data_IF_238124907151
#
_entry.id   IF_238124907151
#
_cell.length_a   1.000
_cell.length_b   1.000
_cell.length_c   1.000
_cell.angle_alpha   90.00
_cell.angle_beta   90.00
_cell.angle_gamma   90.00
#
_symmetry.space_group_name_H-M   'P 1'
#
loop_
_entity.id
_entity.type
_entity.pdbx_description
1 polymer ?
#
# COMPACT_ATOMS: atom_id res chain seq x y z
N UNK A 1 42.56 -43.98 5.95
CA UNK A 1 41.51 -43.11 5.79
C UNK A 1 41.43 -42.57 5.91
N UNK A 2 41.62 -41.54 5.34
CA UNK A 2 41.67 -39.64 5.51
C UNK A 2 40.17 -39.32 5.96
N UNK A 3 39.61 -38.80 7.09
CA UNK A 3 37.76 -38.81 7.03
C UNK A 3 37.39 -37.42 6.75
N UNK A 4 36.57 -37.70 5.81
CA UNK A 4 35.89 -37.03 4.78
C UNK A 4 35.81 -35.45 5.73
N UNK A 5 35.57 -35.49 7.07
CA UNK A 5 35.57 -34.57 7.82
C UNK A 5 35.91 -33.59 7.95
N UNK A 6 37.44 -33.64 7.78
CA UNK A 6 38.59 -32.67 8.05
C UNK A 6 38.41 -31.62 7.31
N UNK A 7 38.15 -31.07 5.88
CA UNK A 7 37.55 -30.11 5.40
C UNK A 7 36.43 -29.64 5.90
N UNK A 8 35.47 -30.11 6.47
CA UNK A 8 34.00 -29.54 6.88
C UNK A 8 34.23 -28.50 7.70
N UNK A 9 35.43 -29.39 8.93
CA UNK A 9 35.57 -28.65 10.07
C UNK A 9 36.39 -27.30 9.80
N UNK A 10 37.50 -27.50 8.83
CA UNK A 10 38.42 -26.22 8.36
C UNK A 10 37.08 -25.26 8.07
N UNK A 11 36.35 -25.93 6.93
CA UNK A 11 35.10 -24.71 6.59
C UNK A 11 34.29 -23.63 7.38
N UNK A 12 33.54 -25.07 7.99
CA UNK A 12 33.15 -24.47 9.61
C UNK A 12 33.65 -23.58 10.50
N UNK A 13 35.31 -23.67 10.92
CA UNK A 13 35.47 -23.08 11.93
C UNK A 13 36.22 -21.47 10.94
N UNK A 14 36.14 -21.60 10.04
CA UNK A 14 36.50 -20.12 8.54
C UNK A 14 35.13 -19.72 9.08
N UNK A 15 34.14 -20.12 8.83
CA UNK A 15 32.45 -19.11 8.71
C UNK A 15 32.41 -18.93 10.08
N UNK A 16 32.87 -19.67 11.15
CA UNK A 16 32.46 -19.21 12.60
C UNK A 16 32.97 -17.73 12.48
N UNK A 17 34.53 -17.88 12.61
CA UNK A 17 35.55 -16.90 12.47
C UNK A 17 34.47 -15.37 11.89
N UNK A 18 34.56 -15.85 10.95
CA UNK A 18 34.02 -14.43 10.05
C UNK A 18 32.64 -14.06 10.35
N UNK A 19 31.94 -15.06 11.08
CA UNK A 19 30.14 -14.59 11.87
C UNK A 19 31.22 -13.78 13.34
N UNK A 20 32.08 -14.25 14.14
CA UNK A 20 32.59 -13.34 14.85
C UNK A 20 33.35 -12.03 14.26
N UNK A 21 34.22 -12.32 13.86
CA UNK A 21 34.28 -10.88 13.30
C UNK A 21 33.31 -9.96 12.41
N UNK A 22 32.26 -10.70 11.97
CA UNK A 22 31.33 -9.23 11.46
C UNK A 22 30.54 -9.02 12.93
N UNK A 23 30.43 -9.70 13.46
CA UNK A 23 30.05 -9.24 15.07
C UNK A 23 30.68 -8.11 15.80
N UNK A 24 32.09 -7.93 15.90
CA UNK A 24 32.70 -6.98 16.72
C UNK A 24 33.11 -6.26 15.73
N UNK A 25 33.50 -5.93 13.96
CA UNK A 25 34.01 -5.23 13.31
C UNK A 25 33.26 -4.36 12.17
N UNK A 26 31.96 -5.21 12.04
CA UNK A 26 30.70 -4.56 11.32
C UNK A 26 29.97 -3.80 12.06
N UNK A 27 29.77 -2.89 13.41
CA UNK A 27 29.19 -2.40 13.78
C UNK A 27 29.36 -1.05 12.97
N UNK A 28 27.84 -0.62 12.65
CA UNK A 28 27.50 0.88 12.27
C UNK A 28 28.52 1.83 12.03
N UNK A 29 28.93 2.38 10.71
CA UNK A 29 29.60 3.93 10.53
C UNK A 29 28.36 5.17 11.12
N UNK A 30 28.88 5.96 12.33
CA UNK A 30 28.52 6.58 13.25
C UNK A 30 27.83 7.75 12.78
N UNK A 31 28.37 7.87 11.28
CA UNK A 31 27.56 9.36 9.95
C UNK A 31 26.30 8.58 9.78
N UNK A 32 26.21 7.63 9.41
CA UNK A 32 24.74 7.37 8.99
C UNK A 32 23.56 7.94 9.77
N UNK A 33 23.66 7.67 10.95
CA UNK A 33 22.94 8.04 12.03
C UNK A 33 22.74 9.51 12.27
N UNK A 34 24.13 9.87 12.16
CA UNK A 34 24.10 11.70 12.23
C UNK A 34 23.31 12.26 11.06
N UNK A 35 23.30 11.59 9.53
CA UNK A 35 23.06 12.12 8.18
C UNK A 35 21.22 12.30 8.87
N UNK A 36 20.83 11.13 8.96
CA UNK A 36 19.62 11.05 9.53
C UNK A 36 18.71 12.07 10.34
N UNK A 37 19.60 12.32 11.30
CA UNK A 37 19.18 12.85 12.03
C UNK A 37 19.18 14.33 11.66
N UNK A 38 20.25 14.69 11.02
CA UNK A 38 20.02 16.13 10.01
C UNK A 38 19.27 15.97 9.02
N UNK A 39 18.63 15.23 8.44
CA UNK A 39 17.38 14.98 7.38
C UNK A 39 16.18 15.21 8.58
N UNK A 40 15.78 14.78 9.37
CA UNK A 40 14.94 14.95 10.60
C UNK A 40 14.74 16.51 11.11
N UNK A 41 16.09 17.33 11.30
CA UNK A 41 16.21 18.22 11.68
C UNK A 41 15.75 19.20 10.61
N UNK A 42 16.34 18.75 9.57
CA UNK A 42 15.50 19.93 8.32
C UNK A 42 14.12 20.01 7.86
N UNK A 43 13.64 18.76 8.18
CA UNK A 43 12.16 18.58 8.35
C UNK A 43 11.90 18.77 8.88
N UNK A 44 12.26 19.20 10.41
CA UNK A 44 11.43 19.47 11.88
C UNK A 44 11.64 20.90 12.28
N UNK A 45 12.00 21.89 11.86
CA UNK A 45 11.87 22.94 12.22
C UNK A 45 10.35 24.17 11.83
N UNK A 46 9.53 22.76 12.42
CA UNK A 46 8.24 23.51 12.82
C UNK A 46 7.48 23.30 14.65
N UNK A 47 9.06 22.88 15.40
CA UNK A 47 8.89 22.13 16.45
C UNK A 47 8.08 23.25 17.55
N UNK A 48 7.54 24.55 17.52
CA UNK A 48 7.03 25.23 17.95
C UNK A 48 5.17 24.96 18.66
N UNK A 49 4.90 24.14 18.19
CA UNK A 49 3.80 23.59 18.36
C UNK A 49 3.71 22.25 19.22
N UNK A 50 3.43 22.33 20.37
CA UNK A 50 3.29 20.93 21.26
C UNK A 50 2.25 20.43 20.80
N UNK A 51 2.34 19.49 20.28
CA UNK A 51 1.08 18.73 19.89
C UNK A 51 1.41 17.26 20.94
N UNK A 52 0.32 17.58 21.71
CA UNK A 52 -0.25 16.66 22.79
C UNK A 52 -0.52 15.60 22.61
N UNK A 53 -1.13 15.67 21.49
CA UNK A 53 -2.09 13.96 20.66
C UNK A 53 -1.08 13.42 19.69
N UNK A 54 -0.36 12.55 20.47
CA UNK A 54 -0.25 11.30 19.66
C UNK A 54 -0.05 11.32 18.22
N UNK A 55 0.89 11.35 17.74
CA UNK A 55 1.38 11.40 16.32
C UNK A 55 1.69 10.27 16.16
N UNK A 56 1.07 9.02 15.82
CA UNK A 56 0.84 7.81 16.28
C UNK A 56 2.51 6.62 15.05
N UNK A 57 3.28 7.64 15.06
CA UNK A 57 4.87 7.52 14.76
C UNK A 57 5.03 6.32 16.51
N UNK A 58 5.22 5.11 15.87
CA UNK A 58 5.51 3.72 17.06
C UNK A 58 6.95 4.93 17.95
N UNK A 59 6.48 4.25 19.43
CA UNK A 59 7.45 5.29 20.15
C UNK A 59 9.14 4.40 19.27
N UNK A 60 10.21 5.14 19.58
CA UNK A 60 11.64 4.64 19.03
C UNK A 60 11.64 4.41 20.15
N UNK A 61 11.83 2.59 20.11
CA UNK A 61 11.93 1.92 21.10
C UNK A 61 13.88 2.58 21.53
N UNK A 62 13.38 3.20 22.64
CA UNK A 62 14.60 3.36 23.33
C UNK A 62 15.61 2.69 24.06
N UNK A 63 14.57 1.45 24.41
CA UNK A 63 14.94 -0.12 24.41
C UNK A 63 15.08 -0.69 24.48
N UNK A 64 15.80 -1.43 23.64
CA UNK A 64 16.02 -3.11 23.60
C UNK A 64 15.09 -4.02 23.84
N UNK A 65 14.09 -4.59 23.30
CA UNK A 65 13.42 -5.60 24.20
C UNK A 65 14.30 -6.97 23.82
N UNK A 66 14.56 -7.37 24.60
CA UNK A 66 15.67 -8.64 25.14
C UNK A 66 14.62 -9.97 24.94
N UNK A 67 13.25 -9.40 24.88
CA UNK A 67 12.95 -11.12 24.98
C UNK A 67 12.32 -11.14 23.20
N UNK A 68 11.51 -10.21 22.71
CA UNK A 68 11.49 -10.27 21.37
C UNK A 68 12.30 -10.27 20.70
N UNK A 69 13.51 -9.52 20.95
CA UNK A 69 14.94 -9.97 20.35
C UNK A 69 15.42 -11.34 20.09
N UNK A 70 15.50 -11.79 21.38
CA UNK A 70 15.80 -13.58 21.54
C UNK A 70 15.24 -14.27 21.23
N UNK A 71 13.48 -14.11 20.57
CA UNK A 71 12.58 -14.99 20.10
C UNK A 71 13.33 -14.93 18.74
N UNK A 72 13.19 -13.26 17.70
CA UNK A 72 13.58 -13.52 16.54
C UNK A 72 14.90 -14.40 16.02
N UNK A 73 16.09 -14.25 17.09
CA UNK A 73 17.02 -14.46 17.39
C UNK A 73 16.91 -16.47 17.21
N UNK A 74 15.85 -16.54 18.15
CA UNK A 74 15.93 -18.31 17.99
C UNK A 74 15.06 -18.82 17.17
N UNK A 75 14.49 -18.57 16.64
CA UNK A 75 13.67 -18.69 15.32
C UNK A 75 14.56 -18.83 13.90
N UNK A 76 15.50 -17.83 14.00
CA UNK A 76 16.50 -17.64 12.96
C UNK A 76 17.35 -18.83 13.39
N UNK A 77 17.69 -19.24 14.73
CA UNK A 77 18.63 -20.55 14.92
C UNK A 77 17.59 -21.43 14.54
N UNK A 78 16.62 -21.78 14.78
CA UNK A 78 15.79 -23.13 14.37
C UNK A 78 15.67 -22.99 12.76
N UNK A 79 15.34 -21.98 12.17
CA UNK A 79 15.80 -22.04 10.73
C UNK A 79 16.65 -22.61 9.93
N UNK A 80 18.42 -21.78 10.62
CA UNK A 80 19.61 -23.11 10.36
C UNK A 80 19.81 -23.62 10.65
N UNK A 81 19.67 -24.49 12.00
CA UNK A 81 19.63 -25.96 12.07
C UNK A 81 18.61 -26.73 11.05
N UNK A 82 17.54 -26.09 10.72
CA UNK A 82 16.34 -26.86 9.67
C UNK A 82 17.40 -27.44 8.17
N UNK A 83 18.40 -26.22 7.50
CA UNK A 83 18.74 -26.05 6.46
C UNK A 83 19.56 -26.83 6.27
N UNK A 84 19.96 -27.88 7.28
CA UNK A 84 21.33 -28.98 6.78
C UNK A 84 21.52 -29.60 5.41
N UNK A 85 22.69 -29.58 5.10
CA UNK A 85 23.20 -30.09 3.88
C UNK A 85 23.78 -30.85 4.23
N UNK A 86 23.82 -32.36 3.40
CA UNK A 86 24.80 -33.41 3.59
C UNK A 86 25.03 -33.35 1.63
N UNK A 87 26.47 -33.18 1.61
CA UNK A 87 26.38 -33.35 -0.27
C UNK A 87 27.22 -34.58 -0.09
N UNK A 88 26.85 -35.72 -0.43
CA UNK A 88 27.47 -36.21 -1.38
C UNK A 88 26.19 -36.66 -2.40
N UNK A 89 25.42 -36.07 -3.39
CA UNK A 89 24.47 -35.99 -4.41
C UNK A 89 25.04 -36.25 -5.56
N UNK A 90 24.48 -37.26 -6.46
CA UNK A 90 25.36 -37.25 -7.95
C UNK A 90 24.98 -36.29 -8.53
N UNK A 91 25.72 -35.81 -9.77
CA UNK A 91 25.31 -34.91 -10.50
C UNK A 91 23.97 -34.91 -10.71
N UNK A 92 23.01 -35.39 -11.26
CA UNK A 92 21.49 -35.42 -11.57
C UNK A 92 21.16 -34.93 -10.54
N UNK A 93 21.20 -35.39 -9.21
CA UNK A 93 20.52 -34.91 -7.66
C UNK A 93 20.37 -33.32 -7.38
N UNK A 94 22.00 -33.29 -7.82
CA UNK A 94 22.38 -31.73 -7.80
C UNK A 94 21.75 -30.36 -8.65
N UNK A 95 21.78 -31.38 -10.17
CA UNK A 95 20.86 -30.18 -11.23
C UNK A 95 19.50 -30.79 -11.20
N UNK A 96 18.77 -31.99 -10.67
CA UNK A 96 17.47 -31.50 -9.88
C UNK A 96 17.20 -30.54 -8.56
N UNK A 97 18.16 -30.56 -7.53
CA UNK A 97 17.41 -29.56 -6.53
C UNK A 97 17.85 -28.30 -6.89
N UNK A 98 19.01 -27.99 -7.84
CA UNK A 98 19.22 -26.64 -8.21
C UNK A 98 17.91 -26.21 -8.83
N UNK A 99 17.43 -27.23 -9.62
CA UNK A 99 15.92 -26.63 -10.37
C UNK A 99 14.40 -26.40 -9.57
N UNK A 100 14.57 -26.96 -8.66
CA UNK A 100 13.76 -27.41 -7.45
C UNK A 100 14.08 -25.88 -6.27
N UNK A 101 15.23 -25.32 -6.53
CA UNK A 101 15.44 -24.09 -5.39
C UNK A 101 15.10 -23.34 -6.57
N UNK A 102 15.73 -22.93 -7.99
CA UNK A 102 15.06 -22.41 -8.81
C UNK A 102 13.27 -22.10 -8.60
N UNK A 103 12.73 -23.08 -8.79
CA UNK A 103 11.26 -22.86 -9.05
C UNK A 103 10.78 -22.54 -7.49
N UNK A 104 11.66 -23.01 -6.62
CA UNK A 104 10.74 -22.18 -5.19
C UNK A 104 10.97 -20.98 -4.91
N UNK A 105 12.61 -20.56 -5.27
CA UNK A 105 12.93 -19.00 -4.79
C UNK A 105 12.40 -18.25 -6.03
N UNK A 106 12.36 -18.66 -7.36
CA UNK A 106 11.81 -17.18 -8.11
C UNK A 106 10.50 -17.18 -8.32
N UNK A 107 9.29 -18.00 -7.53
CA UNK A 107 7.80 -17.56 -7.27
C UNK A 107 7.93 -17.10 -6.27
N UNK A 108 8.63 -17.50 -5.15
CA UNK A 108 8.82 -16.76 -3.84
C UNK A 108 9.47 -15.86 -3.83
N UNK A 109 9.75 -15.14 -4.49
CA UNK A 109 10.20 -13.48 -4.87
C UNK A 109 9.35 -13.03 -5.45
N UNK A 110 8.86 -13.50 -6.48
CA UNK A 110 7.59 -12.49 -6.89
C UNK A 110 6.59 -12.50 -6.05
N UNK A 111 5.91 -13.38 -5.33
CA UNK A 111 4.82 -13.36 -4.83
C UNK A 111 5.28 -12.79 -3.42
N UNK A 112 6.42 -12.51 -2.56
CA UNK A 112 6.47 -12.20 -1.19
C UNK A 112 6.48 -10.45 -1.32
N UNK A 113 6.99 -9.54 -2.32
CA UNK A 113 6.33 -8.92 -2.34
C UNK A 113 5.35 -8.00 -1.74
N UNK A 114 4.13 -8.73 -3.13
CA UNK A 114 2.76 -8.22 -2.88
C UNK A 114 2.07 -8.94 -1.26
N UNK A 115 2.59 -9.77 -0.61
CA UNK A 115 2.36 -10.43 0.31
C UNK A 115 2.94 -9.42 1.61
N UNK A 116 4.33 -9.03 1.56
CA UNK A 116 5.08 -8.31 2.31
C UNK A 116 3.94 -6.96 2.50
N UNK A 117 3.35 -6.55 1.46
CA UNK A 117 2.68 -5.04 1.32
C UNK A 117 1.23 -5.83 1.97
N UNK A 118 0.79 -6.63 1.88
CA UNK A 118 -0.68 -7.04 2.81
C UNK A 118 -0.61 -7.58 4.13
N UNK A 119 0.74 -8.38 4.39
CA UNK A 119 0.50 -8.79 5.45
C UNK A 119 1.50 -8.38 6.87
N UNK A 120 2.41 -7.15 6.00
CA UNK A 120 3.50 -6.22 7.03
C UNK A 120 4.63 -6.98 7.20
N UNK A 121 5.62 -6.31 7.84
CA UNK A 121 6.63 -6.51 8.20
C UNK A 121 6.84 -7.91 9.20
N UNK A 122 5.96 -8.01 10.25
CA UNK A 122 5.90 -9.11 10.31
C UNK A 122 5.03 -10.44 9.75
N UNK A 123 4.13 -10.08 9.04
CA UNK A 123 3.78 -11.62 8.32
C UNK A 123 4.66 -12.10 7.40
N UNK A 124 5.65 -11.28 6.82
CA UNK A 124 6.74 -11.31 6.05
C UNK A 124 8.36 -12.32 7.11
N UNK A 125 7.62 -13.54 7.65
CA UNK A 125 8.22 -14.44 8.67
C UNK A 125 9.53 -14.91 7.71
N UNK A 126 9.96 -14.41 6.49
CA UNK A 126 11.22 -15.14 5.61
C UNK A 126 12.40 -14.18 5.82
N UNK A 127 12.34 -12.81 6.32
CA UNK A 127 13.56 -11.96 6.45
C UNK A 127 13.67 -11.27 8.06
N UNK A 128 14.22 -11.88 8.86
CA UNK A 128 14.77 -11.78 10.05
C UNK A 128 15.01 -9.89 10.39
N UNK A 129 15.73 -9.09 9.07
CA UNK A 129 16.09 -8.25 9.20
C UNK A 129 15.08 -7.09 9.19
N UNK A 130 14.66 -7.19 8.54
CA UNK A 130 13.16 -5.59 8.75
C UNK A 130 12.78 -6.03 10.09
N UNK A 131 12.49 -6.93 10.49
CA UNK A 131 11.43 -6.84 12.14
C UNK A 131 12.98 -6.51 13.01
N UNK A 132 14.15 -6.85 12.96
CA UNK A 132 14.81 -6.28 13.86
C UNK A 132 15.17 -4.89 13.95
N UNK A 133 15.18 -4.49 12.59
CA UNK A 133 15.41 -2.73 12.44
C UNK A 133 14.22 -2.23 13.33
N UNK A 134 12.88 -2.57 13.16
CA UNK A 134 11.79 -2.01 13.97
C UNK A 134 12.06 -2.24 15.35
N UNK A 135 12.44 -3.19 16.14
CA UNK A 135 12.22 -3.39 17.45
C UNK A 135 13.17 -3.15 17.74
N UNK A 136 14.79 -2.73 16.97
CA UNK A 136 16.20 -2.22 17.79
C UNK A 136 15.84 -0.59 17.70
N UNK A 137 16.71 -0.13 18.62
CA UNK A 137 16.66 0.92 18.85
C UNK A 137 17.98 1.53 17.46
N UNK A 138 18.01 2.74 17.25
CA UNK A 138 18.23 3.05 16.02
C UNK A 138 19.72 3.24 16.13
N UNK A 139 20.38 3.46 17.51
CA UNK A 139 21.75 3.11 17.64
C UNK A 139 22.61 1.78 17.82
N UNK A 140 21.57 0.86 17.74
CA UNK A 140 21.73 -1.05 18.05
C UNK A 140 21.16 -1.56 16.89
N UNK A 141 20.67 -1.35 15.82
CA UNK A 141 19.84 -1.77 14.74
C UNK A 141 21.02 -2.58 13.89
N UNK A 142 22.36 -2.06 13.58
CA UNK A 142 23.89 -3.00 13.08
C UNK A 142 24.04 -3.96 14.06
N UNK A 143 24.24 -3.47 15.56
CA UNK A 143 24.61 -4.84 16.30
C UNK A 143 23.34 -5.97 16.47
N UNK A 144 22.04 -5.82 15.98
CA UNK A 144 20.93 -6.48 16.22
C UNK A 144 21.01 -7.26 14.86
N UNK A 145 21.33 -6.40 13.54
CA UNK A 145 21.22 -7.39 12.63
C UNK A 145 22.60 -8.48 12.64
N UNK A 146 23.95 -7.60 13.34
CA UNK A 146 25.12 -8.59 13.16
C UNK A 146 24.86 -9.95 14.10
N UNK A 147 24.16 -9.72 15.02
CA UNK A 147 23.84 -11.31 16.05
C UNK A 147 23.08 -11.99 15.28
N UNK A 148 21.63 -11.45 14.15
CA UNK A 148 20.97 -12.37 13.22
C UNK A 148 21.91 -12.83 12.77
N UNK A 149 22.66 -12.51 12.06
CA UNK A 149 23.43 -12.66 10.88
C UNK A 149 24.80 -14.07 11.18
N UNK A 150 24.96 -13.84 12.32
CA UNK A 150 25.72 -14.69 13.20
C UNK A 150 24.84 -16.17 13.48
N UNK A 151 23.98 -15.59 14.22
CA UNK A 151 23.08 -16.96 14.84
C UNK A 151 22.76 -17.89 13.20
N UNK A 152 22.02 -17.16 12.09
CA UNK A 152 22.16 -18.05 10.99
C UNK A 152 23.36 -18.61 10.45
N UNK A 153 24.72 -17.98 10.12
CA UNK A 153 25.95 -18.60 10.15
C UNK A 153 26.33 -19.57 10.92
N UNK A 154 26.09 -19.53 12.47
CA UNK A 154 26.65 -20.76 13.27
C UNK A 154 25.62 -21.31 13.05
N UNK A 155 24.47 -21.36 12.91
CA UNK A 155 23.34 -22.61 12.62
C UNK A 155 23.81 -23.44 11.67
N UNK A 156 23.95 -22.93 10.44
CA UNK A 156 24.12 -23.02 9.16
C UNK A 156 25.58 -23.85 8.94
N UNK A 157 26.46 -23.40 9.89
CA UNK A 157 27.81 -24.60 10.44
C UNK A 157 27.84 -25.56 11.25
N UNK A 158 26.35 -25.28 12.21
CA UNK A 158 26.54 -26.47 13.19
C UNK A 158 25.76 -27.72 12.45
N UNK A 159 24.74 -27.10 11.52
CA UNK A 159 23.57 -28.40 11.19
C UNK A 159 24.25 -29.33 10.56
N UNK A 160 25.42 -29.50 8.97
CA UNK A 160 26.08 -30.29 8.44
C UNK A 160 26.26 -31.66 9.88
N UNK A 161 26.82 -30.54 10.89
CA UNK A 161 27.56 -31.73 11.91
C UNK A 161 26.92 -32.22 12.41
N UNK A 162 25.56 -31.63 13.30
CA UNK A 162 24.55 -32.45 13.44
C UNK A 162 23.70 -33.75 12.67
N UNK A 163 23.64 -33.33 11.51
CA UNK A 163 23.02 -34.40 10.58
C UNK A 163 23.93 -35.35 10.24
N UNK A 164 25.00 -35.05 10.33
CA UNK A 164 25.99 -35.60 10.23
C UNK A 164 26.02 -36.75 10.85
N UNK A 165 26.33 -36.47 12.29
CA UNK A 165 26.28 -37.52 13.39
C UNK A 165 25.06 -38.00 13.84
N UNK A 166 23.68 -37.44 13.72
CA UNK A 166 22.54 -38.50 13.14
C UNK A 166 22.46 -39.29 12.11
N UNK A 167 23.10 -39.29 10.53
CA UNK A 167 23.06 -39.90 10.02
C UNK A 167 24.00 -41.22 10.08
N UNK A 168 25.09 -41.07 10.46
CA UNK A 168 25.90 -42.01 11.25
C UNK A 168 25.97 -42.68 11.96
N UNK A 169 25.39 -42.41 13.02
CA UNK A 169 24.75 -43.12 14.34
C UNK A 169 23.27 -43.65 13.42
N UNK A 170 22.29 -43.95 13.23
CA UNK A 170 21.15 -43.91 12.06
C UNK A 170 21.46 -45.12 11.61
N UNK A 171 22.81 -45.37 11.39
CA UNK A 171 23.65 -46.48 10.42
C UNK A 171 22.41 -47.89 10.46
N UNK A 172 21.59 -48.16 9.80
CA UNK A 172 21.53 -49.82 8.80
C UNK A 172 20.30 -50.38 9.87
N UNK A 173 20.22 -50.10 11.01
CA UNK A 173 19.18 -51.01 11.66
C UNK A 173 17.75 -50.60 12.17
N UNK A 174 17.60 -49.04 11.85
CA UNK A 174 15.99 -48.54 12.23
C UNK A 174 15.19 -47.79 10.42
N UNK A 175 14.98 -48.93 9.78
CA UNK A 175 13.87 -48.40 8.90
C UNK A 175 13.29 -50.05 8.34
N UNK A 176 12.62 -50.35 9.06
CA UNK A 176 11.36 -51.63 8.56
C UNK A 176 10.09 -50.94 8.69
N UNK A 177 9.72 -49.70 8.38
CA UNK A 177 8.26 -49.77 8.24
C UNK A 177 7.86 -49.82 6.94
N UNK A 178 6.93 -50.51 6.53
CA UNK A 178 6.54 -51.32 5.27
C UNK A 178 6.01 -50.54 4.38
N UNK A 179 6.84 -50.47 3.15
CA UNK A 179 6.72 -49.50 2.12
C UNK A 179 5.43 -49.76 1.11
N UNK A 180 5.74 -50.86 1.21
CA UNK A 180 4.17 -51.28 -0.24
C UNK A 180 2.53 -50.83 0.30
N UNK A 181 2.45 -49.85 1.42
CA UNK A 181 0.90 -49.94 1.36
C UNK A 181 0.82 -48.20 0.90
N UNK A 182 1.40 -47.55 1.29
CA UNK A 182 0.81 -45.80 1.28
C UNK A 182 1.35 -45.36 0.24
N UNK A 183 2.57 -45.82 -0.57
CA UNK A 183 2.80 -44.91 -1.89
C UNK A 183 2.41 -45.82 -2.93
N UNK A 184 1.95 -46.60 -2.94
CA UNK A 184 1.20 -47.24 -4.15
C UNK A 184 0.05 -46.82 -4.34
N UNK A 185 -0.94 -46.10 -3.54
CA UNK A 185 -2.19 -45.39 -3.68
C UNK A 185 -1.82 -43.94 -3.82
N UNK A 186 -1.02 -43.36 -3.37
CA UNK A 186 -0.59 -42.10 -3.87
C UNK A 186 -0.18 -41.74 -5.80
N UNK A 187 0.50 -42.62 -5.83
CA UNK A 187 1.22 -42.40 -7.19
C UNK A 187 0.50 -43.49 -8.58
N UNK A 188 -0.41 -43.68 -8.99
CA UNK A 188 -0.45 -44.32 -9.82
C UNK A 188 -0.74 -43.78 -11.10
N UNK A 189 -0.70 -42.22 -10.89
CA UNK A 189 -1.13 -41.50 -12.05
C UNK A 189 0.00 -41.02 -12.74
N UNK A 190 1.30 -40.77 -12.43
CA UNK A 190 2.51 -40.05 -12.76
C UNK A 190 3.33 -41.60 -12.97
N UNK A 191 3.76 -41.77 -14.30
CA UNK A 191 4.52 -42.47 -14.75
C UNK A 191 6.12 -41.37 -14.61
N UNK A 192 7.18 -41.35 -13.85
CA UNK A 192 8.22 -41.11 -14.10
C UNK A 192 9.00 -42.14 -13.73
N UNK A 193 9.90 -43.09 -14.73
CA UNK A 193 10.86 -44.22 -14.88
C UNK A 193 11.78 -43.61 -13.82
N UNK A 194 12.29 -43.67 -13.18
CA UNK A 194 13.34 -43.38 -12.16
C UNK A 194 14.42 -44.89 -12.28
N UNK A 195 15.35 -44.44 -13.28
CA UNK A 195 16.57 -45.73 -13.58
C UNK A 195 17.58 -44.72 -12.45
N UNK A 196 17.76 -45.46 -11.46
CA UNK A 196 18.33 -45.48 -10.49
C UNK A 196 19.01 -46.29 -10.27
N UNK A 197 20.64 -46.90 -10.40
CA UNK A 197 21.03 -48.00 -9.91
C UNK A 197 21.39 -48.92 -8.76
N UNK A 198 20.81 -50.11 -8.53
CA UNK A 198 20.27 -50.84 -7.51
C UNK A 198 21.29 -51.01 -6.11
N UNK A 199 22.18 -49.94 -6.01
CA UNK A 199 23.68 -50.24 -5.34
C UNK A 199 24.57 -49.78 -4.25
N UNK A 200 23.34 -47.98 -3.93
CA UNK A 200 23.62 -47.36 -2.60
C UNK A 200 21.90 -47.05 -2.57
N UNK A 201 21.87 -47.96 -1.01
CA UNK A 201 20.60 -47.13 -0.12
C UNK A 201 20.93 -46.21 0.54
N UNK A 202 20.82 -45.06 -0.47
CA UNK A 202 20.62 -43.75 0.54
C UNK A 202 19.56 -43.76 1.64
N UNK A 203 18.89 -44.72 2.10
CA UNK A 203 17.68 -44.60 3.23
C UNK A 203 17.85 -43.37 4.07
N UNK A 204 19.28 -42.65 4.91
CA UNK A 204 18.88 -41.58 5.46
C UNK A 204 18.11 -40.27 4.60
N UNK A 205 18.11 -39.85 3.79
CA UNK A 205 17.84 -38.47 3.05
C UNK A 205 16.44 -38.50 2.80
N UNK A 206 15.28 -39.11 2.90
CA UNK A 206 13.65 -38.87 3.39
C UNK A 206 13.34 -38.32 4.51
N UNK A 207 14.13 -38.80 5.76
CA UNK A 207 14.07 -38.89 6.85
C UNK A 207 14.20 -37.67 7.28
N UNK A 208 16.31 -36.96 6.36
CA UNK A 208 16.49 -35.94 7.01
C UNK A 208 15.88 -34.66 6.63
N UNK A 209 14.80 -35.09 5.29
CA UNK A 209 14.17 -33.88 4.93
C UNK A 209 12.75 -33.75 5.72
N UNK A 210 12.19 -34.86 6.05
CA UNK A 210 11.18 -34.63 6.84
C UNK A 210 11.13 -33.86 8.56
N UNK A 211 12.57 -34.28 8.69
CA UNK A 211 13.40 -33.65 10.06
C UNK A 211 13.15 -32.16 10.07
N UNK A 212 13.72 -31.78 8.59
CA UNK A 212 14.18 -30.27 8.29
C UNK A 212 12.51 -29.86 8.23
N UNK A 213 11.92 -30.06 7.26
CA UNK A 213 10.80 -29.39 7.15
C UNK A 213 9.66 -29.31 9.05
N UNK A 214 9.89 -30.37 9.39
CA UNK A 214 9.40 -30.49 11.14
C UNK A 214 9.97 -28.82 11.69
N UNK A 215 11.17 -29.20 11.99
CA UNK A 215 11.93 -27.82 12.07
C UNK A 215 11.60 -26.42 11.88
N UNK A 216 11.26 -26.56 10.42
CA UNK A 216 10.93 -25.08 10.02
C UNK A 216 9.90 -24.73 10.17
N UNK A 217 8.43 -25.72 9.86
CA UNK A 217 7.41 -25.12 10.56
C UNK A 217 7.56 -25.23 12.19
N UNK A 218 7.99 -25.80 13.09
CA UNK A 218 8.12 -25.33 14.37
C UNK A 218 8.72 -24.02 14.83
N UNK A 219 9.92 -23.52 13.76
CA UNK A 219 10.28 -21.92 13.64
C UNK A 219 9.23 -21.00 13.64
N UNK A 220 8.79 -21.60 12.54
CA UNK A 220 7.06 -20.50 11.99
C UNK A 220 6.72 -19.83 13.26
N UNK A 221 6.12 -21.40 13.81
CA UNK A 221 4.98 -21.20 15.02
C UNK A 221 5.82 -20.61 15.72
N UNK A 222 6.91 -20.08 16.12
CA UNK A 222 8.08 -19.67 16.96
C UNK A 222 7.52 -18.33 17.05
N UNK A 223 7.48 -17.83 15.59
CA UNK A 223 7.34 -16.96 15.35
C UNK A 223 5.90 -15.96 15.18
N UNK A 224 5.05 -17.01 14.90
CA UNK A 224 3.86 -16.32 15.34
C UNK A 224 3.30 -15.47 15.81
N UNK A 225 4.20 -15.58 17.47
CA UNK A 225 3.84 -14.30 18.55
C UNK A 225 4.46 -13.11 18.30
N UNK A 226 4.95 -12.99 17.57
CA UNK A 226 5.69 -11.86 17.25
C UNK A 226 4.94 -10.84 16.23
N UNK A 227 3.35 -11.52 15.69
CA UNK A 227 2.93 -11.20 14.95
C UNK A 227 2.16 -10.20 15.89
N UNK A 228 1.79 -10.30 17.14
CA UNK A 228 1.01 -9.71 18.40
C UNK A 228 1.64 -8.76 19.02
N UNK A 229 2.85 -8.34 18.77
CA UNK A 229 3.49 -7.19 19.59
C UNK A 229 3.79 -6.05 18.95
N UNK A 230 3.15 -5.20 19.67
CA UNK A 230 2.89 -4.05 18.92
C UNK A 230 4.23 -3.07 18.91
N UNK A 231 4.46 -2.71 18.03
CA UNK A 231 5.55 -2.24 16.84
C UNK A 231 5.78 -3.34 16.20
N UNK A 232 5.78 -4.30 16.11
CA UNK A 232 6.08 -5.47 14.78
C UNK A 232 4.69 -5.18 13.74
N UNK A 233 3.31 -4.85 13.85
CA UNK A 233 2.19 -4.68 13.20
C UNK A 233 2.72 -3.79 11.67
N UNK A 234 2.42 -4.20 10.95
CA UNK A 234 2.53 -3.50 9.69
C UNK A 234 2.08 -2.21 10.24
N UNK A 235 3.41 -1.60 9.44
CA UNK A 235 3.20 0.39 10.05
C UNK A 235 2.33 0.74 9.56
N UNK A 236 0.86 1.65 9.77
CA UNK A 236 -0.07 1.94 8.99
C UNK A 236 0.46 2.97 8.10
N UNK A 237 0.22 3.02 6.84
CA UNK A 237 0.57 3.59 5.73
C UNK A 237 1.05 4.92 6.14
N UNK A 238 2.29 5.46 5.80
CA UNK A 238 1.81 6.94 6.28
C UNK A 238 0.62 7.85 5.78
N UNK A 239 -0.11 8.49 6.40
CA UNK A 239 -1.48 9.05 5.91
C UNK A 239 -1.12 9.84 4.58
N UNK A 240 -1.25 10.17 3.99
CA UNK A 240 -1.12 10.74 2.39
C UNK A 240 -1.12 12.23 3.00
N UNK A 241 -0.09 13.39 2.61
CA UNK A 241 0.46 14.36 3.14
C UNK A 241 -0.99 15.27 2.93
N UNK A 242 -1.77 14.94 2.13
CA UNK A 242 -3.25 15.43 1.43
C UNK A 242 -4.13 15.22 2.36
N UNK A 243 -3.98 14.58 3.65
CA UNK A 243 -5.18 14.30 4.50
C UNK A 243 -4.84 14.63 5.90
N UNK A 244 -3.82 15.55 6.01
CA UNK A 244 -3.35 15.81 7.03
C UNK A 244 -4.02 17.27 7.12
N UNK A 245 -4.54 17.65 8.37
CA UNK A 245 -5.09 19.00 8.30
C UNK A 245 -3.38 20.38 8.37
N UNK A 246 -4.30 21.38 7.90
CA UNK A 246 -2.63 22.59 7.74
C UNK A 246 -2.99 23.22 8.85
N UNK A 247 -1.77 23.86 9.35
CA UNK A 247 -1.42 24.87 10.36
C UNK A 247 -2.51 25.53 10.24
N UNK A 248 -3.91 26.33 10.89
CA UNK A 248 -5.01 26.89 10.38
C UNK A 248 -6.52 26.19 10.24
N UNK A 249 -5.80 25.41 10.13
CA UNK A 249 -7.42 24.44 8.99
C UNK A 249 -8.07 24.16 10.61
N UNK A 250 -9.54 24.27 9.93
CA UNK A 250 -10.45 23.27 11.24
C UNK A 250 -10.09 21.96 10.77
N UNK A 251 -9.70 21.91 12.11
CA UNK A 251 -8.93 19.84 12.10
C UNK A 251 -10.76 18.93 11.99
N UNK A 252 -11.71 19.65 12.72
CA UNK A 252 -12.84 19.04 12.71
C UNK A 252 -13.79 18.81 11.46
N UNK A 253 -13.48 20.19 10.36
CA UNK A 253 -13.99 20.36 8.86
C UNK A 253 -12.70 19.23 8.35
N UNK A 254 -11.88 19.36 8.33
CA UNK A 254 -10.71 18.58 7.18
C UNK A 254 -11.35 16.89 7.80
N UNK A 255 -11.27 16.54 8.88
CA UNK A 255 -11.58 15.31 9.33
C UNK A 255 -13.13 14.58 8.92
N UNK A 256 -13.86 15.75 9.27
CA UNK A 256 -15.14 15.57 8.71
C UNK A 256 -15.11 14.95 6.66
N UNK A 257 -14.52 15.72 5.99
CA UNK A 257 -14.19 15.70 5.19
C UNK A 257 -13.66 14.49 4.47
N UNK A 258 -12.60 13.58 5.42
CA UNK A 258 -11.50 13.04 4.91
C UNK A 258 -12.54 11.27 5.50
N UNK A 259 -13.45 11.56 6.24
CA UNK A 259 -14.14 10.64 6.55
C UNK A 259 -15.63 10.08 5.70
N UNK A 260 -16.06 11.07 4.59
CA UNK A 260 -16.99 11.15 4.01
C UNK A 260 -18.26 11.69 4.53
N UNK A 261 -17.94 12.67 5.65
CA UNK A 261 -19.28 13.17 6.19
C UNK A 261 -19.74 14.38 5.64
N UNK A 262 -21.19 14.84 5.13
CA UNK A 262 -21.37 15.90 4.85
C UNK A 262 -20.85 17.25 5.14
N UNK A 263 -20.20 18.11 4.59
CA UNK A 263 -19.73 20.10 4.75
C UNK A 263 -20.57 20.34 3.74
N UNK A 264 -20.68 21.55 4.50
CA UNK A 264 -21.43 23.00 3.58
C UNK A 264 -20.30 22.94 2.37
N UNK A 265 -20.91 23.39 0.89
CA UNK A 265 -19.87 23.46 0.00
C UNK A 265 -19.52 24.56 0.50
N UNK A 266 -19.81 25.67 0.62
CA UNK A 266 -19.28 26.77 0.98
C UNK A 266 -18.06 26.90 2.05
N UNK A 267 -18.30 26.03 2.76
CA UNK A 267 -17.50 25.85 4.20
C UNK A 267 -15.87 25.03 3.65
N UNK A 268 -16.01 24.00 2.42
CA UNK A 268 -15.35 22.96 1.91
C UNK A 268 -14.58 23.88 0.51
N UNK A 269 -15.45 25.35 0.41
CA UNK A 269 -14.80 25.80 -0.70
C UNK A 269 -13.83 26.86 0.05
N UNK A 270 -14.03 27.41 1.11
CA UNK A 270 -12.91 27.85 1.63
C UNK A 270 -11.60 27.21 1.85
N UNK A 271 -11.80 26.15 3.17
CA UNK A 271 -11.14 25.36 2.68
C UNK A 271 -9.81 25.17 1.56
N UNK A 272 -10.78 24.78 0.53
CA UNK A 272 -10.01 24.32 -0.51
C UNK A 272 -9.22 25.40 -1.13
N UNK A 273 -10.16 27.16 -0.90
CA UNK A 273 -9.47 27.94 -1.95
C UNK A 273 -7.85 28.68 -0.52
N UNK A 274 -7.82 27.94 0.65
CA UNK A 274 -6.77 28.61 1.43
C UNK A 274 -5.22 27.43 0.76
N UNK A 275 -6.19 25.81 0.57
CA UNK A 275 -4.94 24.96 -0.33
C UNK A 275 -4.80 25.59 -1.55
N UNK A 276 -5.57 25.92 -2.39
CA UNK A 276 -5.32 26.26 -3.80
C UNK A 276 -4.33 27.67 -3.48
N UNK A 277 -4.37 28.78 -2.73
CA UNK A 277 -3.47 29.67 -2.23
C UNK A 277 -1.81 29.11 -2.33
N UNK A 278 -2.09 27.82 -1.28
CA UNK A 278 -0.50 27.50 -1.23
C UNK A 278 -0.27 26.46 -1.87
N UNK A 279 -1.28 26.20 -2.84
CA UNK A 279 0.00 25.68 -3.85
C UNK A 279 -0.42 24.04 -3.81
N UNK A 280 -1.51 23.66 -2.44
CA UNK A 280 -1.63 22.50 -2.30
C UNK A 280 -3.14 21.74 -2.86
N UNK A 281 -3.58 20.31 -3.31
CA UNK A 281 -4.22 19.39 -3.41
C UNK A 281 -5.68 19.81 -2.79
N UNK A 282 -6.86 20.05 -3.64
CA UNK A 282 -8.09 20.00 -2.97
C UNK A 282 -8.62 18.86 -2.21
N UNK A 283 -9.13 19.18 -1.09
CA UNK A 283 -10.16 18.21 -0.64
C UNK A 283 -11.45 17.91 -1.26
N UNK A 284 -11.76 16.34 -1.28
CA UNK A 284 -12.81 16.42 -1.91
C UNK A 284 -13.50 15.34 -0.96
N UNK A 285 -14.89 15.24 -0.38
CA UNK A 285 -15.70 14.46 0.45
C UNK A 285 -16.15 13.31 -0.37
N UNK A 286 -15.34 12.20 0.24
CA UNK A 286 -15.37 11.17 -0.11
C UNK A 286 -17.26 10.01 -0.30
N UNK A 287 -17.42 9.52 -1.50
CA UNK A 287 -18.62 8.73 -1.47
C UNK A 287 -19.02 8.07 -0.93
N UNK A 288 -19.90 8.36 0.18
CA UNK A 288 -20.19 7.27 0.85
C UNK A 288 -20.56 5.69 0.40
N UNK A 289 -20.86 4.44 0.63
CA UNK A 289 -21.56 3.20 0.10
C UNK A 289 -23.60 3.64 -0.13
N UNK A 290 -23.91 3.53 -1.23
CA UNK A 290 -25.28 3.62 -1.28
C UNK A 290 -26.06 3.27 0.01
N UNK A 291 -25.69 1.74 0.69
CA UNK A 291 -26.95 0.98 1.05
C UNK A 291 -26.66 2.19 2.65
N UNK A 292 -25.27 2.72 2.71
CA UNK A 292 -25.09 3.66 4.21
C UNK A 292 -26.10 5.37 3.88
N UNK A 293 -26.40 5.46 2.78
CA UNK A 293 -26.89 6.73 2.44
C UNK A 293 -28.79 6.95 2.11
N UNK A 294 -28.92 5.34 1.78
CA UNK A 294 -30.27 4.85 1.14
C UNK A 294 -31.66 5.67 1.98
N UNK A 295 -31.17 5.65 2.98
CA UNK A 295 -32.41 6.33 4.17
C UNK A 295 -31.90 7.70 4.51
N UNK A 296 -31.25 8.43 3.75
CA UNK A 296 -31.13 9.99 3.89
C UNK A 296 -31.27 10.82 2.74
N UNK A 297 -31.93 10.16 1.87
CA UNK A 297 -31.62 10.67 0.49
C UNK A 297 -32.05 11.90 -0.10
N UNK A 298 -33.53 11.91 1.16
CA UNK A 298 -34.36 13.18 1.22
C UNK A 298 -33.37 14.94 1.70
N UNK A 299 -32.36 14.05 2.62
CA UNK A 299 -31.67 14.72 3.50
C UNK A 299 -30.47 15.62 2.48
N UNK A 300 -29.77 13.89 1.38
CA UNK A 300 -29.17 14.69 0.55
C UNK A 300 -29.78 15.61 -0.30
N UNK A 301 -31.18 15.43 -1.16
CA UNK A 301 -31.47 16.02 -2.11
C UNK A 301 -32.01 17.36 -1.37
N UNK A 302 -31.67 18.14 -0.18
CA UNK A 302 -32.32 19.19 0.55
C UNK A 302 -31.28 20.10 0.78
N UNK A 303 -30.02 19.04 0.75
CA UNK A 303 -28.53 19.78 1.00
C UNK A 303 -27.93 19.84 -0.31
N UNK A 304 -28.05 19.60 -1.25
CA UNK A 304 -27.16 19.29 -2.41
C UNK A 304 -27.92 20.72 -3.29
N UNK A 305 -29.44 20.96 -2.51
CA UNK A 305 -30.06 22.72 -3.38
C UNK A 305 -29.32 23.19 -3.18
N UNK A 306 -28.96 23.60 -1.68
CA UNK A 306 -27.97 24.70 -1.63
C UNK A 306 -26.67 24.69 -1.95
N UNK A 307 -25.84 24.00 -2.33
CA UNK A 307 -24.84 23.36 -2.90
C UNK A 307 -24.83 23.78 -4.34
N UNK A 308 -25.49 23.32 -5.62
CA UNK A 308 -25.77 23.75 -6.66
C UNK A 308 -26.21 25.32 -6.93
N UNK A 309 -26.66 26.13 -6.09
CA UNK A 309 -26.75 27.66 -5.64
C UNK A 309 -25.72 28.02 -5.54
N UNK A 310 -25.01 27.42 -4.70
CA UNK A 310 -23.41 27.91 -4.28
C UNK A 310 -22.63 27.82 -5.54
N UNK A 311 -22.71 26.66 -6.26
CA UNK A 311 -21.58 26.47 -7.10
C UNK A 311 -22.12 27.38 -8.51
N UNK A 312 -23.62 27.17 -8.91
CA UNK A 312 -23.80 28.13 -9.91
C UNK A 312 -23.24 29.83 -9.57
N UNK A 313 -23.57 30.42 -8.47
CA UNK A 313 -22.78 31.69 -8.09
C UNK A 313 -21.45 31.41 -7.86
N UNK A 314 -20.63 30.58 -7.78
CA UNK A 314 -18.94 30.89 -7.74
C UNK A 314 -18.54 30.64 -9.45
N UNK A 315 -19.54 29.99 -9.64
CA UNK A 315 -18.82 29.79 -11.30
C UNK A 315 -18.99 31.18 -11.85
N UNK A 316 -20.24 32.06 -11.76
CA UNK A 316 -20.54 32.93 -12.09
C UNK A 316 -19.09 34.19 -11.91
N UNK A 317 -19.18 34.43 -10.43
CA UNK A 317 -17.94 35.11 -10.14
C UNK A 317 -16.50 34.62 -10.89
N UNK A 318 -16.59 33.61 -11.08
CA UNK A 318 -15.33 33.49 -11.71
C UNK A 318 -14.74 34.08 -13.57
N UNK A 319 -15.90 33.98 -13.91
CA UNK A 319 -16.60 34.04 -15.15
C UNK A 319 -16.69 35.84 -15.14
N UNK A 320 -17.14 36.09 -14.17
CA UNK A 320 -16.55 37.48 -13.97
C UNK A 320 -15.35 37.94 -14.17
N UNK A 321 -14.33 37.09 -13.07
CA UNK A 321 -12.71 37.45 -12.67
C UNK A 321 -12.14 36.82 -14.22
N UNK A 322 -12.68 36.42 -14.94
CA UNK A 322 -12.16 36.04 -16.10
C UNK A 322 -11.85 37.46 -17.05
N UNK A 323 -12.94 38.54 -17.33
CA UNK A 323 -12.94 39.17 -17.57
C UNK A 323 -12.42 40.66 -17.13
N UNK A 324 -12.04 40.42 -15.83
CA UNK A 324 -10.70 41.64 -15.57
C UNK A 324 -9.38 40.85 -15.77
N UNK A 325 -8.97 40.14 -15.89
CA UNK A 325 -7.21 39.53 -15.98
C UNK A 325 -6.68 39.26 -17.07
N UNK A 326 -5.44 39.62 -17.02
CA UNK A 326 -4.83 39.71 -18.18
C UNK A 326 -4.44 38.46 -18.55
N UNK A 327 -4.00 38.07 -19.76
CA UNK A 327 -3.96 36.43 -20.23
C UNK A 327 -2.34 36.12 -19.74
N UNK A 328 -1.32 36.82 -19.24
CA UNK A 328 -0.37 36.36 -18.47
C UNK A 328 -0.73 35.42 -16.56
N UNK A 329 -1.43 36.46 -15.93
CA UNK A 329 -2.32 36.22 -15.15
C UNK A 329 -3.58 34.65 -14.95
N UNK A 330 -3.96 34.74 -16.34
CA UNK A 330 -4.87 33.54 -16.40
C UNK A 330 -3.89 32.30 -16.71
N UNK A 331 -3.11 32.22 -17.85
CA UNK A 331 -2.00 31.84 -17.54
C UNK A 331 -1.73 30.87 -16.20
N UNK A 332 -1.61 31.65 -15.10
CA UNK A 332 -0.56 31.11 -13.98
C UNK A 332 -2.05 31.08 -12.75
N UNK A 333 -3.65 31.05 -13.22
CA UNK A 333 -4.65 30.71 -12.36
C UNK A 333 -4.72 29.10 -12.82
N UNK A 334 -4.63 29.09 -14.29
CA UNK A 334 -5.05 27.89 -14.76
C UNK A 334 -4.22 26.66 -14.10
N UNK A 335 -2.71 27.03 -14.08
CA UNK A 335 -1.55 26.34 -14.08
C UNK A 335 -2.02 25.95 -12.49
N UNK A 336 -2.06 26.83 -11.53
CA UNK A 336 -2.23 26.83 -9.96
C UNK A 336 -3.90 26.07 -10.40
N UNK A 337 -4.85 26.06 -10.99
CA UNK A 337 -5.84 25.33 -10.62
C UNK A 337 -5.64 23.83 -11.22
N UNK A 338 -5.09 23.19 -12.10
CA UNK A 338 -4.12 21.94 -12.68
C UNK A 338 -4.08 21.57 -11.67
N UNK A 339 -2.53 22.31 -10.82
CA UNK A 339 -1.93 21.91 -9.92
C UNK A 339 -2.27 21.26 -8.43
N UNK A 340 -3.89 21.99 -8.05
CA UNK A 340 -4.61 22.07 -7.13
C UNK A 340 -5.80 20.87 -7.87
N UNK A 341 -5.95 20.64 -8.80
CA UNK A 341 -7.25 19.30 -9.03
C UNK A 341 -6.43 17.74 -9.34
N UNK A 342 -4.99 17.81 -9.29
CA UNK A 342 -4.29 16.89 -9.86
C UNK A 342 -4.49 16.12 -8.59
N UNK A 343 -4.60 14.94 -9.46
CA UNK A 343 -4.95 13.72 -7.86
C UNK A 343 -3.36 13.23 -7.93
N UNK A 344 -3.00 13.40 -5.97
CA UNK A 344 -1.51 12.69 -6.16
C UNK A 344 -1.69 11.15 -6.55
N UNK A 345 -2.71 10.51 -6.13
CA UNK A 345 -2.75 9.17 -6.22
C UNK A 345 -3.59 8.72 -7.07
N UNK A 346 -3.57 8.09 -8.17
CA UNK A 346 -4.43 7.98 -9.02
C UNK A 346 -5.06 6.55 -9.34
N UNK A 347 -4.50 5.28 -8.02
CA UNK A 347 -5.50 4.85 -7.93
C UNK A 347 -6.59 5.08 -6.79
N UNK A 348 -6.46 6.40 -6.19
CA UNK A 348 -7.41 6.81 -5.01
C UNK A 348 -8.43 7.38 -5.77
N UNK A 349 -7.79 8.12 -7.40
CA UNK A 349 -9.32 8.66 -7.73
C UNK A 349 -9.79 7.31 -8.99
N UNK A 350 -9.08 6.25 -9.44
CA UNK A 350 -9.99 5.49 -9.64
C UNK A 350 -11.02 4.35 -8.87
N UNK A 351 -10.67 4.33 -7.91
CA UNK A 351 -11.23 4.05 -6.67
C UNK A 351 -12.63 5.08 -6.01
N UNK A 352 -12.39 6.00 -6.27
CA UNK A 352 -13.57 7.21 -5.74
C UNK A 352 -14.66 7.28 -7.05
N UNK A 353 -13.93 6.86 -8.20
CA UNK A 353 -14.95 6.99 -9.61
C UNK A 353 -15.29 5.47 -9.72
N UNK A 354 -14.71 4.49 -9.27
CA UNK A 354 -15.57 3.07 -9.03
C UNK A 354 -16.75 3.02 -8.08
N UNK A 355 -16.94 4.08 -6.85
CA UNK A 355 -17.57 4.01 -5.71
C UNK A 355 -18.70 4.46 -5.75
N UNK A 356 -18.48 6.29 -6.92
CA UNK A 356 -19.49 6.78 -7.47
C UNK A 356 -20.48 5.82 -8.38
N UNK A 357 -19.88 4.87 -9.29
CA UNK A 357 -20.31 4.00 -10.53
C UNK A 357 -21.25 2.69 -9.84
N UNK A 358 -20.84 2.40 -8.47
CA UNK A 358 -21.47 1.42 -7.34
C UNK A 358 -22.58 2.25 -6.92
N UNK A 359 -22.07 3.05 -6.80
CA UNK A 359 -23.10 3.95 -6.30
C UNK A 359 -24.91 4.21 -6.58
N UNK A 360 -24.39 4.75 -7.88
CA UNK A 360 -25.39 5.04 -8.96
C UNK A 360 -26.08 3.72 -9.29
N UNK A 361 -25.30 2.18 -9.26
CA UNK A 361 -26.16 1.25 -10.12
C UNK A 361 -26.51 0.56 -8.76
N UNK A 362 -26.61 0.60 -7.69
CA UNK A 362 -26.98 0.32 -6.58
C UNK A 362 -28.45 1.04 -6.38
N UNK A 363 -28.32 2.51 -6.72
CA UNK A 363 -29.49 3.26 -6.54
C UNK A 363 -31.05 3.08 -7.48
N UNK A 364 -30.05 2.70 -8.95
CA UNK A 364 -30.70 2.10 -9.71
C UNK A 364 -31.47 0.70 -9.79
N UNK A 365 -31.02 0.07 -8.99
CA UNK A 365 -31.85 -1.19 -8.68
C UNK A 365 -32.59 -1.36 -7.58
N UNK A 366 -32.67 -0.26 -6.86
CA UNK A 366 -33.37 0.02 -5.68
C UNK A 366 -34.50 0.81 -6.01
N UNK A 367 -34.50 1.40 -7.36
CA UNK A 367 -35.46 2.55 -8.04
C UNK A 367 -36.28 1.50 -8.82
N UNK A 368 -36.27 0.03 -8.97
CA UNK A 368 -36.48 -0.98 -9.67
C UNK A 368 -36.69 -0.98 -11.81
N UNK A 369 -35.20 0.00 -11.33
CA UNK A 369 -34.40 -0.47 -12.93
C UNK A 369 -33.49 -1.18 -13.22
N UNK A 370 -33.25 -1.94 -14.11
CA UNK A 370 -32.56 -3.24 -14.53
C UNK A 370 -31.34 -2.61 -15.27
N UNK A 371 -30.07 -2.34 -15.00
CA UNK A 371 -29.41 -1.72 -15.57
C UNK A 371 -28.65 -2.46 -16.70
N UNK A 372 -28.60 -3.59 -16.43
CA UNK A 372 -28.29 -4.83 -17.29
C UNK A 372 -29.19 -5.22 -18.58
N UNK A 373 -30.39 -5.42 -18.36
CA UNK A 373 -31.71 -5.29 -19.68
C UNK A 373 -31.50 -4.01 -20.49
N UNK A 374 -31.57 -2.70 -19.56
CA UNK A 374 -31.42 -1.17 -20.48
C UNK A 374 -30.19 -0.48 -20.53
N UNK A 375 -29.01 -1.01 -20.48
CA UNK A 375 -28.15 -0.46 -20.96
C UNK A 375 -27.77 0.72 -21.49
N UNK A 376 -27.91 0.56 -22.69
CA UNK A 376 -28.05 1.33 -23.83
C UNK A 376 -29.22 2.65 -23.24
N UNK A 377 -30.72 1.82 -23.08
CA UNK A 377 -31.14 3.21 -22.71
C UNK A 377 -31.46 4.27 -21.20
N UNK A 378 -30.28 3.83 -20.33
CA UNK A 378 -30.07 4.20 -19.84
C UNK A 378 -28.48 4.81 -19.96
N UNK A 379 -27.80 4.59 -20.67
CA UNK A 379 -26.22 5.49 -21.39
C UNK A 379 -26.86 6.61 -21.23
N UNK A 380 -27.91 6.46 -22.71
CA UNK A 380 -28.43 7.96 -22.94
C UNK A 380 -28.99 8.67 -22.25
N UNK A 381 -29.69 8.31 -20.87
CA UNK A 381 -30.27 9.52 -20.01
C UNK A 381 -29.42 9.75 -19.16
N UNK A 382 -28.16 9.18 -18.96
CA UNK A 382 -26.97 9.49 -18.46
C UNK A 382 -26.30 10.70 -19.01
N UNK A 383 -26.09 10.60 -20.46
CA UNK A 383 -25.53 11.81 -21.08
C UNK A 383 -26.53 12.37 -21.63
N UNK A 384 -27.48 12.64 -21.43
CA UNK A 384 -28.49 13.66 -21.02
C UNK A 384 -28.80 14.55 -19.97
N UNK A 385 -28.47 13.81 -18.91
CA UNK A 385 -28.76 14.61 -17.64
C UNK A 385 -26.98 14.91 -17.65
N UNK A 386 -26.37 14.58 -17.97
CA UNK A 386 -24.44 15.11 -17.40
C UNK A 386 -24.02 15.20 -18.82
N UNK A 387 -24.42 16.32 -19.27
CA UNK A 387 -23.68 16.83 -21.06
C UNK A 387 -22.14 16.77 -20.61
N UNK A 388 -21.57 17.10 -21.48
CA UNK A 388 -19.83 16.92 -21.54
C UNK A 388 -19.75 18.54 -20.94
N UNK A 389 -18.44 18.68 -20.31
CA UNK A 389 -18.26 19.77 -19.43
C UNK A 389 -16.66 20.07 -19.85
N UNK A 390 -15.85 18.82 -20.01
CA UNK A 390 -14.46 19.19 -20.27
C UNK A 390 -13.89 17.55 -20.83
N UNK A 391 -12.80 17.93 -21.93
CA UNK A 391 -12.25 16.89 -22.59
C UNK A 391 -11.25 15.70 -21.76
N UNK A 392 -11.70 16.19 -20.04
CA UNK A 392 -10.67 15.75 -18.98
C UNK A 392 -8.96 15.70 -19.15
N UNK A 393 -8.61 16.92 -20.03
CA UNK A 393 -7.66 17.33 -20.18
C UNK A 393 -7.04 18.49 -19.03
N UNK A 394 -5.60 19.23 -18.77
CA UNK A 394 -5.49 20.45 -18.32
C UNK A 394 -6.31 21.62 -18.74
N UNK A 395 -6.84 22.43 -17.67
CA UNK A 395 -7.47 23.49 -18.02
C UNK A 395 -5.96 25.16 -18.64
N UNK A 396 -6.76 25.09 -19.94
CA UNK A 396 -6.07 26.11 -20.82
C UNK A 396 -6.65 27.37 -20.53
N UNK A 397 -5.57 28.54 -20.40
CA UNK A 397 -6.61 30.06 -20.68
C UNK A 397 -7.65 30.14 -21.82
N UNK A 398 -7.67 29.29 -22.86
CA UNK A 398 -8.33 29.59 -24.65
C UNK A 398 -9.46 28.20 -24.07
N UNK A 399 -9.64 27.32 -22.59
CA UNK A 399 -10.68 26.55 -22.54
C UNK A 399 -11.14 26.62 -20.61
N UNK A 400 -10.37 27.54 -20.12
CA UNK A 400 -11.12 27.50 -18.78
C UNK A 400 -12.91 28.31 -18.79
N UNK A 401 -13.05 29.35 -20.16
CA UNK A 401 -14.76 30.27 -20.00
C UNK A 401 -14.85 29.22 -20.35
N UNK A 402 -14.71 28.52 -22.04
CA UNK A 402 -15.58 27.27 -22.15
C UNK A 402 -16.52 25.71 -21.26
N UNK A 403 -15.36 26.03 -20.30
CA UNK A 403 -15.36 24.90 -19.10
C UNK A 403 -16.80 25.47 -18.44
N UNK A 404 -16.75 26.77 -17.72
CA UNK A 404 -16.86 28.12 -17.29
C UNK A 404 -18.64 27.73 -17.12
N UNK A 405 -18.76 28.18 -19.01
CA UNK A 405 -20.19 28.35 -19.46
C UNK A 405 -20.61 26.85 -19.44
N UNK A 406 -20.47 26.10 -19.93
CA UNK A 406 -20.97 24.44 -20.27
C UNK A 406 -21.27 23.43 -18.74
N UNK A 407 -20.05 24.12 -17.67
CA UNK A 407 -20.49 23.91 -15.77
C UNK A 407 -21.92 24.68 -15.86
N UNK A 408 -21.27 26.16 -16.13
CA UNK A 408 -22.82 27.24 -15.67
C UNK A 408 -24.31 26.41 -16.05
N UNK A 409 -24.12 26.47 -17.49
CA UNK A 409 -25.28 25.32 -18.31
C UNK A 409 -26.11 24.74 -17.36
N UNK A 410 -24.92 23.25 -16.98
CA UNK A 410 -25.47 22.34 -16.31
C UNK A 410 -26.07 22.54 -15.05
N UNK A 411 -25.22 23.24 -13.93
CA UNK A 411 -26.01 23.39 -12.88
C UNK A 411 -27.49 24.90 -12.77
N UNK A 412 -27.78 25.44 -14.07
CA UNK A 412 -28.88 25.75 -14.56
C UNK A 412 -30.30 24.91 -14.23
N UNK A 413 -29.66 23.88 -15.62
CA UNK A 413 -30.59 23.21 -16.06
C UNK A 413 -31.19 22.16 -14.39
N UNK A 414 -29.79 21.58 -13.85
CA UNK A 414 -30.29 21.22 -12.17
C UNK A 414 -30.96 21.86 -11.77
N UNK A 415 -30.73 23.31 -11.38
CA UNK A 415 -31.89 24.13 -10.34
C UNK A 415 -33.24 23.96 -11.28
N UNK A 416 -33.30 24.47 -12.72
CA UNK A 416 -34.68 24.23 -13.17
C UNK A 416 -35.75 22.81 -12.94
N UNK A 417 -34.94 21.93 -13.42
CA UNK A 417 -35.62 20.59 -12.89
C UNK A 417 -36.08 20.45 -11.80
N UNK A 418 -35.23 20.54 -10.52
CA UNK A 418 -35.52 20.48 -9.21
C UNK A 418 -36.79 21.66 -9.18
N UNK A 419 -37.41 22.39 -9.66
CA UNK A 419 -38.26 23.65 -9.47
C UNK A 419 -37.92 24.41 -7.92
N UNK A 420 -36.65 24.46 -8.39
CA UNK A 420 -35.86 25.50 -6.88
C UNK A 420 -36.50 27.18 -7.37
N UNK A 421 -36.82 27.46 -8.98
CA UNK A 421 -36.52 28.50 -9.89
C UNK A 421 -37.96 29.55 -9.43
N UNK A 422 -38.84 29.51 -8.29
CA UNK A 422 -39.98 30.26 -7.95
C UNK A 422 -39.54 31.58 -7.65
N UNK A 423 -38.30 32.13 -7.50
CA UNK A 423 -38.08 33.37 -6.90
C UNK A 423 -36.66 33.61 -8.27
N UNK A 424 -35.52 32.85 -8.08
CA UNK A 424 -34.37 33.04 -9.08
C UNK A 424 -34.51 33.27 -10.66
N UNK A 425 -35.43 32.76 -11.21
CA UNK A 425 -36.06 32.51 -12.61
C UNK A 425 -36.20 34.62 -12.73
N UNK A 426 -36.44 34.88 -12.12
CA UNK A 426 -36.55 36.87 -12.65
C UNK A 426 -35.28 37.47 -12.16
N UNK A 427 -34.28 37.14 -11.98
CA UNK A 427 -33.09 37.33 -11.89
C UNK A 427 -32.13 36.98 -13.58
N UNK A 428 -32.49 35.86 -13.63
CA UNK A 428 -31.33 34.63 -14.22
C UNK A 428 -31.01 35.13 -15.91
N UNK A 429 -32.67 35.53 -16.36
CA UNK A 429 -32.71 35.62 -18.13
C UNK A 429 -32.26 37.33 -17.93
N UNK A 430 -32.30 38.24 -17.39
CA UNK A 430 -31.78 39.48 -17.58
C UNK A 430 -30.46 39.74 -17.69
N UNK A 431 -29.86 39.10 -16.62
CA UNK A 431 -28.42 38.66 -16.53
C UNK A 431 -27.51 38.20 -17.50
N UNK A 432 -28.05 36.53 -18.17
CA UNK A 432 -27.33 36.46 -19.11
C UNK A 432 -27.66 37.22 -20.56
N UNK A 433 -28.93 37.60 -20.76
CA UNK A 433 -28.95 38.09 -21.91
C UNK A 433 -28.10 39.70 -21.81
N UNK A 434 -27.95 40.11 -21.20
CA UNK A 434 -26.69 41.12 -20.92
C UNK A 434 -25.31 41.13 -21.25
N UNK A 435 -24.95 39.35 -20.49
CA UNK A 435 -23.85 38.94 -21.27
C UNK A 435 -23.44 38.73 -22.30
N UNK A 436 -24.72 37.98 -23.48
CA UNK A 436 -24.87 38.12 -25.06
C UNK A 436 -24.51 39.03 -25.52
N UNK A 437 -25.55 39.92 -24.85
CA UNK A 437 -25.62 41.02 -25.41
C UNK A 437 -24.08 42.17 -25.65
N UNK A 438 -23.52 42.11 -24.86
CA UNK A 438 -21.98 42.47 -24.49
C UNK A 438 -20.88 41.85 -25.20
N UNK A 439 -21.30 40.12 -24.91
CA UNK A 439 -20.00 39.15 -26.22
C UNK A 439 -20.40 39.79 -27.71
N UNK A 440 -22.08 40.06 -28.41
CA UNK A 440 -21.83 40.05 -29.60
C UNK A 440 -21.57 41.72 -29.96
N UNK A 441 -21.88 42.57 -29.11
CA UNK A 441 -21.37 43.98 -29.18
C UNK A 441 -19.73 44.18 -29.05
N UNK A 442 -19.19 43.30 -28.30
CA UNK A 442 -17.26 43.01 -28.85
C UNK A 442 -17.19 42.12 -29.89
N UNK A 443 -17.50 41.14 -30.13
CA UNK A 443 -17.80 40.74 -31.69
C UNK A 443 -17.90 41.12 -33.16
N UNK A 444 -18.84 42.48 -32.94
CA UNK A 444 -18.85 43.19 -33.80
C UNK A 444 -17.97 44.46 -33.81
N UNK A 445 -17.34 44.49 -33.26
CA UNK A 445 -16.35 45.70 -33.22
C UNK A 445 -14.77 45.49 -33.22
N UNK A 446 -14.60 43.73 -33.22
CA UNK A 446 -13.57 43.42 -33.86
C UNK A 446 -13.78 42.86 -35.52
#
# INVERSE_FOLDING_TARGET
KQGLFAPLLVGAGVTAVAAILNTFYLIEPRDIVASREAEQQREGDTSGVENDDDDGGLPVPEVMNKKVFGLIILGALGDNIAAGKPIIMSEIAYKWISVLVALMVVPGTIVSPRVFNRLGLAGGCLSTGPMLEATSPPDKRGFSQGCNITVMNFGAALSPFVLGVISDNLGGSLTCWPKEAFLSSLMKNVSIVFILPPDRRDIGTPVAIWICVAISFLSAFANVPLMWVDGCNVPKKPVPMERRPLLGEDEEVVQKILKGEWVDTEILDQVNEERFLKGRPYLFVRPRPYEDEKHELDLLRKRTKSDFLYHQRKTREYLCMLNERSSDDLATLCNQYNLSMRPTNEDEVESINSDVGKWFISYLKDNGYAPHMDSTLIKEQIMLAFPHVSDGGDVTPESIEENLLRTERVFTRAIEMEGMDEDASQLNFKGVLKYAQSAILQSAKA
#
